data_IF_533257762685
#
_entry.id   IF_533257762685
#
_cell.length_a   1.000
_cell.length_b   1.000
_cell.length_c   1.000
_cell.angle_alpha   90.00
_cell.angle_beta   90.00
_cell.angle_gamma   90.00
#
_symmetry.space_group_name_H-M   'P 1'
#
loop_
_entity.id
_entity.type
_entity.pdbx_description
1 polymer ?
#
# COMPACT_ATOMS: atom_id res chain seq x y z
N UNK A 1 -19.36 -0.42 -4.86
CA UNK A 1 -18.54 -0.87 -6.63
C UNK A 1 -17.31 -0.31 -6.30
N UNK A 2 -16.50 -1.54 -6.62
CA UNK A 2 -14.63 -1.39 -6.43
C UNK A 2 -14.47 -1.17 -8.22
N UNK A 3 -13.52 -0.20 -8.00
CA UNK A 3 -13.06 0.06 -9.05
C UNK A 3 -11.31 -0.03 -8.90
N UNK A 4 -10.52 -0.94 -9.98
CA UNK A 4 -9.48 -1.12 -9.85
C UNK A 4 -8.69 -0.92 -11.36
N UNK A 5 -7.91 0.32 -11.14
CA UNK A 5 -7.02 0.75 -12.47
C UNK A 5 -5.61 1.07 -12.19
N UNK A 6 -5.06 0.86 -13.54
CA UNK A 6 -3.89 1.46 -13.40
C UNK A 6 -3.38 2.79 -13.61
N UNK A 7 -2.64 3.51 -13.55
CA UNK A 7 -2.66 4.99 -13.76
C UNK A 7 -0.80 5.15 -13.66
N UNK A 8 -0.34 5.39 -14.87
CA UNK A 8 1.08 5.56 -14.58
C UNK A 8 1.90 4.73 -14.06
N UNK A 9 1.76 3.70 -14.16
CA UNK A 9 2.41 2.45 -12.88
C UNK A 9 2.13 1.75 -11.95
N UNK A 10 1.28 3.19 -11.26
CA UNK A 10 0.65 2.46 -9.79
C UNK A 10 -1.01 2.33 -9.44
N UNK A 11 -0.92 1.22 -9.09
CA UNK A 11 -2.42 0.42 -9.30
C UNK A 11 -3.18 1.08 -8.63
N UNK A 12 -4.71 1.77 -8.45
CA UNK A 12 -6.01 2.75 -7.68
C UNK A 12 -6.53 1.78 -7.74
N UNK A 13 -7.31 1.72 -6.45
CA UNK A 13 -8.15 0.74 -6.09
C UNK A 13 -9.43 1.80 -5.56
N UNK A 14 -10.40 2.29 -5.74
CA UNK A 14 -11.70 2.97 -5.59
C UNK A 14 -12.36 2.12 -4.72
N UNK A 15 -13.29 2.59 -3.51
CA UNK A 15 -14.06 2.01 -2.79
C UNK A 15 -14.89 3.26 -2.75
N UNK A 16 -16.03 3.92 -3.78
CA UNK A 16 -16.82 4.75 -3.41
C UNK A 16 -15.74 5.97 -3.63
N UNK A 17 -15.81 6.89 -2.65
CA UNK A 17 -14.71 8.31 -3.30
C UNK A 17 -13.74 7.99 -2.38
N UNK A 18 -13.38 6.68 -1.46
CA UNK A 18 -12.00 6.17 -0.83
C UNK A 18 -11.47 5.48 -1.69
N UNK A 19 -9.89 6.03 -2.05
CA UNK A 19 -9.01 5.43 -2.89
C UNK A 19 -7.67 5.02 -2.19
N UNK A 20 -7.23 3.78 -2.56
CA UNK A 20 -6.01 3.31 -2.19
C UNK A 20 -4.70 3.01 -3.26
N UNK A 21 -3.75 4.10 -3.71
CA UNK A 21 -2.76 3.90 -4.24
C UNK A 21 -1.55 2.87 -3.83
N UNK A 22 -1.62 1.67 -4.72
CA UNK A 22 -0.15 1.19 -4.05
C UNK A 22 0.31 1.09 -5.67
N UNK A 23 2.00 1.43 -5.60
CA UNK A 23 3.44 0.76 -6.01
C UNK A 23 4.36 -0.25 -5.69
N UNK A 24 4.99 -0.88 -5.91
CA UNK A 24 6.55 -1.60 -5.90
C UNK A 24 7.32 -0.33 -5.90
N UNK A 25 8.36 -0.18 -4.92
CA UNK A 25 9.31 0.49 -4.51
C UNK A 25 10.82 -0.43 -5.24
N UNK A 26 11.35 0.08 -6.40
CA UNK A 26 12.25 -0.79 -7.08
C UNK A 26 13.59 -0.86 -6.29
N UNK A 27 14.53 -1.80 -6.47
CA UNK A 27 15.60 -1.38 -5.24
C UNK A 27 16.48 -0.35 -5.46
N UNK A 28 16.89 0.32 -4.32
CA UNK A 28 17.79 1.38 -4.25
C UNK A 28 16.85 2.54 -4.85
N UNK A 29 15.48 2.84 -5.10
CA UNK A 29 15.08 4.12 -5.20
C UNK A 29 14.83 4.82 -4.18
N UNK A 30 15.14 5.83 -3.55
CA UNK A 30 14.56 6.49 -2.28
C UNK A 30 13.28 6.74 -2.77
N UNK A 31 12.51 7.14 -1.70
CA UNK A 31 10.99 7.33 -1.92
C UNK A 31 10.77 8.54 -0.75
N UNK A 32 9.69 10.11 -1.04
CA UNK A 32 9.70 10.84 -0.24
C UNK A 32 8.54 10.41 0.53
N UNK A 33 8.74 10.01 2.00
CA UNK A 33 7.72 9.70 3.09
C UNK A 33 7.26 11.14 3.58
N UNK A 34 5.90 10.82 4.46
CA UNK A 34 5.20 11.63 5.11
C UNK A 34 6.01 11.20 6.41
N UNK A 35 6.08 12.74 7.27
CA UNK A 35 6.38 12.39 8.74
C UNK A 35 6.18 11.47 9.68
N UNK A 36 4.83 11.04 9.09
CA UNK A 36 3.68 10.05 10.08
C UNK A 36 3.15 8.74 9.06
N UNK A 37 4.51 8.57 8.16
CA UNK A 37 4.26 6.98 7.35
C UNK A 37 4.28 5.96 8.55
N UNK A 38 3.47 4.81 8.14
CA UNK A 38 3.76 3.84 8.96
C UNK A 38 4.76 2.76 8.08
N UNK A 39 5.96 2.31 8.65
CA UNK A 39 6.80 1.52 8.34
C UNK A 39 6.72 -0.02 9.08
N UNK A 40 6.33 -0.70 8.03
CA UNK A 40 6.07 -2.29 8.45
C UNK A 40 6.93 -2.82 7.89
N UNK A 41 8.16 -2.50 7.15
CA UNK A 41 9.49 -3.19 6.73
C UNK A 41 10.09 -3.97 7.67
N UNK A 42 10.31 -2.98 9.31
CA UNK A 42 11.51 -3.37 10.03
C UNK A 42 11.22 -4.76 11.00
N UNK A 43 9.25 -4.43 11.34
CA UNK A 43 8.76 -5.93 11.78
C UNK A 43 8.82 -7.13 11.25
N UNK A 44 8.84 -7.48 9.87
CA UNK A 44 8.39 -8.06 9.27
C UNK A 44 10.41 -9.19 9.25
N UNK A 45 11.08 -8.04 9.20
CA UNK A 45 12.55 -8.91 8.95
C UNK A 45 12.75 -9.53 10.09
N UNK A 46 11.93 -9.52 11.19
CA UNK A 46 12.31 -10.45 12.39
C UNK A 46 11.73 -11.84 12.38
N UNK A 47 10.77 -12.27 10.81
CA UNK A 47 9.70 -13.43 11.02
C UNK A 47 11.21 -14.02 9.82
N UNK A 48 11.68 -15.26 9.94
CA UNK A 48 13.23 -15.69 9.50
C UNK A 48 12.88 -16.42 8.33
N UNK A 49 11.65 -16.23 7.23
CA UNK A 49 11.54 -17.37 6.00
C UNK A 49 11.08 -16.66 5.07
N UNK A 50 11.11 -15.17 4.91
CA UNK A 50 10.32 -14.66 3.74
C UNK A 50 11.80 -14.07 2.79
N UNK A 51 11.47 -14.79 1.41
CA UNK A 51 12.56 -14.56 0.84
C UNK A 51 12.27 -12.71 0.61
N UNK A 52 13.29 -11.99 0.41
CA UNK A 52 13.12 -10.74 0.09
C UNK A 52 12.52 -9.96 -1.07
N UNK A 53 11.45 -9.93 -0.68
CA UNK A 53 10.49 -9.10 -1.56
C UNK A 53 10.40 -7.50 -1.56
N UNK A 54 10.28 -7.18 -2.65
CA UNK A 54 10.98 -5.21 -2.60
C UNK A 54 9.25 -4.90 -1.61
N UNK A 55 9.83 -3.88 -1.24
CA UNK A 55 8.63 -3.34 -0.67
C UNK A 55 7.90 -2.23 -1.18
N UNK A 56 6.37 -2.23 -0.70
CA UNK A 56 5.49 -1.63 -1.74
C UNK A 56 5.20 -0.55 -0.59
N UNK A 57 5.13 0.67 -1.62
CA UNK A 57 4.34 2.24 -1.00
C UNK A 57 2.87 2.32 -1.37
N UNK A 58 2.00 2.40 0.02
CA UNK A 58 0.57 2.61 -0.07
C UNK A 58 0.26 3.89 0.29
N UNK A 59 -0.56 4.38 -0.59
CA UNK A 59 -0.85 6.18 -0.27
C UNK A 59 -2.69 5.73 -0.29
N UNK A 60 -3.18 6.36 0.96
CA UNK A 60 -4.69 6.11 1.54
C UNK A 60 -5.12 7.40 1.33
N UNK A 61 -6.28 7.58 0.53
CA UNK A 61 -7.07 8.75 0.33
C UNK A 61 -8.45 8.85 0.83
N UNK A 62 -9.02 9.50 1.65
CA UNK A 62 -10.64 10.15 1.70
C UNK A 62 -10.90 10.94 0.81
N UNK A 63 -11.64 10.84 -0.54
CA UNK A 63 -11.79 11.59 -1.00
C UNK A 63 -10.14 12.32 -2.34
N UNK A 64 -10.26 13.57 -2.09
CA UNK A 64 -8.90 14.35 -3.05
C UNK A 64 -7.65 14.05 -1.73
N UNK A 65 -8.28 14.32 -0.49
CA UNK A 65 -6.76 14.27 0.95
C UNK A 65 -6.31 12.84 1.30
N UNK A 66 -4.95 13.29 0.91
CA UNK A 66 -4.12 12.24 1.73
C UNK A 66 -4.36 12.18 3.05
N UNK A 67 -4.88 10.71 3.55
CA UNK A 67 -4.79 10.72 4.90
C UNK A 67 -4.21 10.07 5.60
N UNK A 68 -3.44 9.04 4.89
CA UNK A 68 -2.13 7.93 5.12
C UNK A 68 -0.99 7.56 4.25
N UNK A 69 -0.06 6.96 4.50
CA UNK A 69 0.81 6.82 3.75
C UNK A 69 1.69 5.47 4.50
N UNK A 70 1.88 4.32 4.24
CA UNK A 70 2.27 3.19 4.47
C UNK A 70 3.32 1.99 3.57
N UNK A 71 4.24 1.74 4.25
CA UNK A 71 5.63 1.50 3.75
C UNK A 71 5.81 0.01 3.76
N UNK A 72 5.23 -1.56 3.34
CA UNK A 72 5.36 -2.50 4.17
C UNK A 72 5.89 -3.84 3.18
N UNK A 73 6.29 -4.72 3.15
CA UNK A 73 6.13 -6.02 2.19
C UNK A 73 5.30 -6.62 2.16
N UNK A 74 5.15 -7.42 0.91
CA UNK A 74 4.31 -8.57 0.64
C UNK A 74 4.09 -9.42 1.69
N UNK A 75 2.94 -10.48 1.60
CA UNK A 75 2.03 -9.90 1.59
C UNK A 75 0.95 -9.00 1.88
N UNK A 76 0.28 -7.67 1.70
CA UNK A 76 -0.29 -7.23 1.60
C UNK A 76 -2.00 -7.49 1.47
N UNK A 77 -3.05 -7.01 2.62
CA UNK A 77 -4.15 -7.30 2.08
C UNK A 77 -5.10 -5.96 2.64
N UNK A 78 -5.63 -5.60 1.53
CA UNK A 78 -6.94 -4.49 1.76
C UNK A 78 -8.12 -4.96 2.35
N UNK A 79 -8.32 -4.44 3.04
CA UNK A 79 -9.93 -4.39 3.59
C UNK A 79 -10.77 -3.58 3.46
N UNK A 80 -12.34 -3.90 3.13
CA UNK A 80 -13.08 -2.87 3.33
C UNK A 80 -13.66 -2.65 4.96
N UNK A 81 -14.53 -1.57 5.10
CA UNK A 81 -15.35 -1.26 6.27
C UNK A 81 -16.02 -2.28 6.69
N UNK A 82 -16.34 -3.77 6.22
CA UNK A 82 -16.86 -4.69 7.06
C UNK A 82 -15.86 -5.75 7.60
N UNK A 83 -14.53 -5.33 6.97
CA UNK A 83 -13.32 -6.48 7.23
C UNK A 83 -13.20 -7.73 6.40
N UNK A 84 -13.94 -7.77 4.79
CA UNK A 84 -13.65 -8.29 3.84
C UNK A 84 -12.36 -8.03 3.52
N UNK A 85 -11.63 -8.64 2.83
CA UNK A 85 -10.80 -8.50 1.41
C UNK A 85 -11.00 -8.17 0.90
N UNK A 86 -10.81 -7.29 -0.16
CA UNK A 86 -10.90 -6.56 -1.13
C UNK A 86 -9.90 -6.62 -2.38
N UNK A 87 -8.51 -6.66 -1.80
CA UNK A 87 -7.40 -6.77 -2.64
C UNK A 87 -6.11 -7.28 -1.78
N UNK A 88 -5.80 -8.56 -2.54
CA UNK A 88 -4.37 -8.89 -2.24
C UNK A 88 -3.10 -8.20 -2.63
N UNK A 89 -2.18 -7.43 -2.77
CA UNK A 89 -0.96 -6.57 -2.85
C UNK A 89 0.10 -7.87 -2.93
#
# INVERSE_FOLDING_TARGET
MMLKILVRGTWEIFDGFDRVSHREIPPKEDIEVRSDCYNFCEEQERSADIHPQPPMELWLYRGQQVVGQIVARRPIYILNNEGKTIERV
#
